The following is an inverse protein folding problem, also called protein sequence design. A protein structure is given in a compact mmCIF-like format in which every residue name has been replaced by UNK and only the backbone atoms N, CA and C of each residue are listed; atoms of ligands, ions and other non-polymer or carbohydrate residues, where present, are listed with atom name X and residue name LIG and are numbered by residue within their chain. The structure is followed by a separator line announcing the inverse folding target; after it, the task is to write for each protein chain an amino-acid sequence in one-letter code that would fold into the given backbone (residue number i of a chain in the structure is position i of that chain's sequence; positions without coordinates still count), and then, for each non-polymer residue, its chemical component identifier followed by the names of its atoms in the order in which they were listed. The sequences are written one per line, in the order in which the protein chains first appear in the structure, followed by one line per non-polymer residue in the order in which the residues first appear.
data_IF_994917020631
#
_entry.id   IF_994917020631
#
_cell.length_a   1.000
_cell.length_b   1.000
_cell.length_c   1.000
_cell.angle_alpha   90.00
_cell.angle_beta   90.00
_cell.angle_gamma   90.00
#
_symmetry.space_group_name_H-M   'P 1'
#
loop_
_entity.id
_entity.type
_entity.pdbx_description
1 polymer ?
#
# COMPACT_ATOMS: atom_id res chain seq x y z
N UNK A 1 2.74 5.80 -15.46
CA UNK A 1 3.35 6.15 -14.28
C UNK A 1 4.77 6.86 -13.73
N UNK A 2 4.82 7.79 -12.84
CA UNK A 2 6.54 8.66 -12.84
C UNK A 2 7.36 7.75 -11.66
N UNK A 3 8.01 7.11 -12.34
CA UNK A 3 9.18 6.42 -11.32
C UNK A 3 10.08 7.10 -11.84
N UNK A 4 10.25 8.36 -11.13
CA UNK A 4 11.28 9.16 -11.25
C UNK A 4 11.24 10.31 -10.12
N UNK A 5 11.50 9.72 -8.76
CA UNK A 5 12.00 10.26 -7.54
C UNK A 5 13.34 9.77 -6.87
N UNK A 6 14.22 9.20 -7.82
CA UNK A 6 15.56 8.51 -6.85
C UNK A 6 16.68 10.15 -7.30
N UNK A 7 16.37 11.09 -7.64
CA UNK A 7 16.99 11.91 -7.88
C UNK A 7 17.17 13.41 -6.45
N UNK A 8 16.47 13.45 -6.00
CA UNK A 8 16.23 14.57 -5.12
C UNK A 8 15.98 14.09 -3.41
N UNK A 9 16.46 13.20 -3.45
CA UNK A 9 16.31 12.47 -2.52
C UNK A 9 16.22 12.68 -0.97
N UNK A 10 16.76 13.95 -0.49
CA UNK A 10 16.76 14.37 0.74
C UNK A 10 15.82 14.69 0.98
N UNK A 11 15.16 15.24 0.31
CA UNK A 11 13.97 16.25 0.39
C UNK A 11 12.80 15.68 1.05
N UNK A 12 12.03 14.50 -0.29
CA UNK A 12 11.16 13.45 -0.45
C UNK A 12 11.14 12.35 0.82
N UNK A 13 12.36 12.14 1.10
CA UNK A 13 12.41 11.06 2.17
C UNK A 13 11.82 12.01 3.40
N UNK A 14 11.64 12.84 3.67
CA UNK A 14 11.90 13.55 5.21
C UNK A 14 10.16 13.83 5.08
N UNK A 15 9.74 14.27 3.47
CA UNK A 15 8.31 14.13 3.50
C UNK A 15 7.71 13.34 3.56
N UNK A 16 7.92 12.23 2.79
CA UNK A 16 7.29 10.57 2.81
C UNK A 16 7.08 10.36 4.76
N UNK A 17 8.66 10.34 5.51
CA UNK A 17 8.21 9.74 6.42
C UNK A 17 7.16 10.74 7.23
N UNK A 18 7.39 12.28 7.31
CA UNK A 18 6.96 12.67 8.22
C UNK A 18 4.85 12.35 7.69
N UNK A 19 4.81 12.30 6.38
CA UNK A 19 3.06 11.78 5.80
C UNK A 19 3.38 10.05 6.50
N UNK A 20 4.23 9.19 6.86
CA UNK A 20 3.88 7.98 7.50
C UNK A 20 3.60 8.10 8.67
N UNK A 21 4.28 9.30 9.36
CA UNK A 21 4.06 9.27 10.79
C UNK A 21 2.75 10.26 11.24
N UNK A 22 2.56 10.57 10.21
CA UNK A 22 1.21 11.44 10.38
C UNK A 22 -0.48 10.45 10.71
N UNK A 23 -0.16 9.63 9.45
CA UNK A 23 -1.11 8.68 8.58
C UNK A 23 -0.82 7.64 9.81
N UNK A 24 -0.16 7.41 10.45
CA UNK A 24 0.19 6.32 11.89
C UNK A 24 -0.96 7.10 13.32
N UNK A 25 -0.81 8.23 13.31
CA UNK A 25 -0.81 9.34 14.52
C UNK A 25 -2.36 9.55 14.05
N UNK A 26 -2.86 9.10 13.13
CA UNK A 26 -4.61 8.94 12.72
C UNK A 26 -5.32 7.77 12.72
N UNK A 27 -4.07 6.83 12.56
CA UNK A 27 -4.56 5.49 12.95
C UNK A 27 -5.04 5.01 14.46
N UNK A 28 -3.81 5.58 15.00
CA UNK A 28 -3.80 5.34 16.24
C UNK A 28 -4.50 6.20 17.30
N UNK A 29 -4.69 7.15 16.96
CA UNK A 29 -5.22 8.25 18.05
C UNK A 29 -6.45 8.61 17.96
N UNK A 30 -7.26 8.54 16.98
CA UNK A 30 -8.33 8.92 16.19
C UNK A 30 -9.22 7.77 16.76
N UNK A 31 -10.05 7.41 17.89
CA UNK A 31 -10.84 6.46 18.40
C UNK A 31 -12.58 6.94 17.85
N UNK A 32 -12.82 6.09 16.74
CA UNK A 32 -13.99 6.59 16.48
C UNK A 32 -14.43 4.94 15.76
N UNK A 33 -15.84 5.09 15.33
CA UNK A 33 -16.97 3.17 14.95
C UNK A 33 -16.38 2.83 13.86
N UNK A 34 -17.63 1.63 13.34
CA UNK A 34 -17.50 0.85 12.74
C UNK A 34 -17.05 1.24 11.42
N UNK A 35 -17.11 2.30 10.76
CA UNK A 35 -16.88 2.58 9.25
C UNK A 35 -16.50 4.18 9.39
N UNK A 36 -15.59 4.51 10.41
CA UNK A 36 -15.02 5.78 10.11
C UNK A 36 -13.68 5.87 9.42
N UNK A 37 -13.45 7.01 8.88
CA UNK A 37 -11.76 6.83 8.10
C UNK A 37 -10.83 6.75 9.00
N UNK A 38 -10.82 6.28 10.31
CA UNK A 38 -9.32 6.12 10.97
C UNK A 38 -9.44 4.42 11.04
N UNK A 39 -10.52 4.01 11.19
CA UNK A 39 -10.41 2.29 10.83
C UNK A 39 -10.33 2.06 9.83
N UNK A 40 -10.13 2.58 8.69
CA UNK A 40 -10.23 2.46 7.04
C UNK A 40 -8.66 2.68 6.88
N UNK A 41 -8.08 3.39 7.10
CA UNK A 41 -6.90 4.40 7.43
C UNK A 41 -6.02 2.93 8.24
N UNK A 42 -6.25 2.41 9.36
CA UNK A 42 -5.77 1.14 10.58
C UNK A 42 -5.39 0.00 9.71
N UNK A 43 -6.77 -0.43 8.82
CA UNK A 43 -6.88 -1.46 8.18
C UNK A 43 -6.98 -1.65 6.74
N UNK A 44 -6.69 -0.85 5.95
CA UNK A 44 -6.48 -0.83 4.55
C UNK A 44 -5.18 0.18 4.14
N UNK A 45 -5.44 1.52 4.70
CA UNK A 45 -4.38 2.52 4.35
C UNK A 45 -3.36 2.14 4.57
N UNK A 46 -2.87 1.58 6.00
CA UNK A 46 -1.44 1.11 6.51
C UNK A 46 -1.00 0.61 5.43
N UNK A 47 -1.23 -0.95 5.54
CA UNK A 47 -1.75 -1.88 4.89
C UNK A 47 -0.73 -1.36 2.92
N UNK A 48 -1.60 -0.49 2.62
CA UNK A 48 -1.94 -0.43 1.23
C UNK A 48 -0.54 0.60 1.36
N UNK A 49 -0.11 1.24 1.97
CA UNK A 49 0.76 2.37 1.99
C UNK A 49 2.47 1.58 2.16
N UNK A 50 2.41 0.37 3.22
CA UNK A 50 3.62 -0.28 3.22
C UNK A 50 3.97 -1.29 2.29
N UNK A 51 2.04 -1.69 1.54
CA UNK A 51 3.11 -2.26 0.21
C UNK A 51 3.33 -1.48 -1.09
N UNK A 52 3.23 -0.02 -1.05
CA UNK A 52 3.96 0.50 -2.21
C UNK A 52 5.26 0.92 -1.87
N UNK A 53 5.54 1.22 -0.46
CA UNK A 53 6.94 1.01 -0.28
C UNK A 53 8.00 -0.25 -0.48
N UNK A 54 6.97 -1.25 -0.24
CA UNK A 54 7.90 -2.31 -0.45
C UNK A 54 8.18 -2.61 -1.97
N UNK A 55 6.75 -2.42 -2.89
CA UNK A 55 7.02 -2.36 -3.91
C UNK A 55 8.00 -1.04 -4.86
N UNK A 56 8.47 -0.08 -4.47
CA UNK A 56 8.85 0.68 -5.08
C UNK A 56 10.44 0.63 -4.53
N UNK A 57 10.81 -0.52 -3.50
CA UNK A 57 11.91 -1.17 -2.82
C UNK A 57 12.21 -2.78 -3.66
N UNK A 58 11.55 -3.25 -4.76
CA UNK A 58 11.63 -3.90 -5.14
C UNK A 58 11.68 -5.57 -4.37
N UNK A 59 11.04 -5.08 -2.95
CA UNK A 59 10.58 -6.16 -2.23
C UNK A 59 8.91 -6.73 -2.72
N UNK A 60 9.00 -7.65 -3.66
CA UNK A 60 7.97 -7.82 -4.37
C UNK A 60 7.17 -9.30 -3.23
N UNK A 61 8.02 -9.77 -2.59
CA UNK A 61 7.38 -11.32 -1.93
C UNK A 61 6.21 -9.85 -0.38
N UNK A 62 7.03 -8.73 -0.06
CA UNK A 62 6.40 -8.48 1.17
C UNK A 62 5.43 -7.18 0.74
N UNK A 63 5.22 -7.24 -0.53
CA UNK A 63 4.39 -6.03 -1.32
C UNK A 63 3.18 -7.28 -1.26
N UNK A 64 3.12 -8.24 -1.82
CA UNK A 64 2.37 -9.11 -2.21
C UNK A 64 1.34 -9.78 -0.60
N UNK A 65 2.29 -10.40 0.33
CA UNK A 65 1.80 -10.26 1.72
C UNK A 65 0.98 -9.28 2.07
N UNK A 66 1.34 -8.10 2.30
CA UNK A 66 0.65 -6.85 2.49
C UNK A 66 -0.44 -6.31 1.88
N UNK A 67 -0.66 -7.22 0.53
CA UNK A 67 -1.60 -6.44 -0.43
C UNK A 67 -2.97 -7.53 -0.27
N UNK A 68 -2.49 -8.79 -0.14
CA UNK A 68 -3.40 -9.99 -0.54
C UNK A 68 -4.33 -9.69 0.98
N UNK A 69 -4.47 -9.70 2.14
CA UNK A 69 -5.06 -9.50 3.18
C UNK A 69 -6.40 -8.00 2.96
N UNK A 70 -5.61 -7.49 2.00
CA UNK A 70 -6.90 -6.30 1.83
C UNK A 70 -7.29 -6.10 0.26
N UNK A 71 -7.25 -6.80 -0.35
CA UNK A 71 -7.47 -6.76 -1.78
C UNK A 71 -9.02 -6.70 -2.37
N UNK A 72 -9.56 -7.29 -1.26
CA UNK A 72 -11.27 -7.59 -1.25
C UNK A 72 -11.76 -5.90 -0.55
N UNK A 73 -11.07 -5.04 0.22
CA UNK A 73 -11.57 -3.89 1.37
C UNK A 73 -10.64 -2.63 0.42
N UNK A 74 -9.93 -3.05 -0.77
CA UNK A 74 -9.43 -1.80 -1.31
C UNK A 74 -9.99 -0.69 -1.46
N UNK A 75 -11.49 -1.12 -1.86
CA UNK A 75 -12.46 -0.07 -2.42
C UNK A 75 -13.14 0.79 -1.16
N UNK A 76 -12.81 0.06 0.13
CA UNK A 76 -12.80 1.21 1.11
C UNK A 76 -12.39 2.23 1.43
N UNK A 77 -11.29 2.53 1.16
CA UNK A 77 -10.44 3.90 0.57
C UNK A 77 -10.82 5.33 -0.25
N UNK A 78 -12.08 4.28 -1.12
CA UNK A 78 -12.46 5.70 -1.75
C UNK A 78 -11.91 5.51 -3.13
N UNK A 79 -11.77 6.87 -4.09
CA UNK A 79 -11.13 7.05 -5.13
C UNK A 79 -12.00 6.51 -6.23
N UNK A 80 -10.92 6.48 -7.69
CA UNK A 80 -12.06 6.20 -8.46
C UNK A 80 -11.48 4.99 -9.38
N UNK A 81 -12.10 4.24 -9.83
CA UNK A 81 -12.06 3.20 -10.72
C UNK A 81 -10.57 2.92 -11.30
N UNK A 82 -10.07 3.55 -11.50
CA UNK A 82 -8.57 3.74 -12.80
C UNK A 82 -7.65 4.00 -11.24
N UNK A 83 -7.77 4.70 -9.99
CA UNK A 83 -6.48 4.22 -8.73
C UNK A 83 -6.90 2.97 -8.31
N UNK A 84 -8.10 2.45 -8.04
CA UNK A 84 -8.18 0.71 -7.43
C UNK A 84 -7.43 0.21 -8.58
N UNK A 85 -7.68 0.16 -10.15
CA UNK A 85 -7.36 -1.54 -11.15
C UNK A 85 -5.71 -0.74 -10.93
N UNK A 86 -5.48 0.12 -10.71
CA UNK A 86 -4.05 0.31 -10.39
C UNK A 86 -3.15 -0.41 -9.34
N UNK A 87 -4.21 -0.23 -8.36
CA UNK A 87 -3.59 -1.16 -6.83
C UNK A 87 -3.79 -2.64 -6.99
N UNK A 88 -4.72 -3.32 -8.27
CA UNK A 88 -5.00 -4.58 -8.88
C UNK A 88 -3.69 -5.13 -9.29
N UNK A 89 -3.01 -4.27 -10.47
CA UNK A 89 -2.14 -4.12 -11.18
C UNK A 89 -1.02 -4.35 -10.46
N UNK A 90 -0.60 -3.99 -9.18
CA UNK A 90 0.77 -3.86 -8.85
C UNK A 90 0.45 -5.34 -8.25
N UNK A 91 -0.47 -5.55 -7.37
CA UNK A 91 -0.59 -6.74 -6.56
C UNK A 91 0.15 -8.38 -7.77
N UNK A 92 -0.99 -7.85 -8.78
CA UNK A 92 -0.70 -8.89 -9.68
C UNK A 92 0.39 -9.09 -10.32
N UNK A 93 1.45 -7.83 -10.72
CA UNK A 93 3.07 -7.95 -11.06
C UNK A 93 3.42 -8.16 -9.74
N UNK A 94 4.07 -8.01 -8.72
CA UNK A 94 4.03 -7.97 -7.43
C UNK A 94 3.99 -9.76 -7.20
N UNK A 95 3.18 -10.16 -7.01
CA UNK A 95 3.11 -11.70 -7.38
C UNK A 95 3.87 -12.49 -8.52
N UNK A 96 3.72 -11.85 -9.78
CA UNK A 96 4.66 -11.92 -10.91
C UNK A 96 6.05 -12.43 -10.88
N UNK A 97 6.70 -11.01 -9.52
CA UNK A 97 7.93 -10.93 -9.29
C UNK A 97 8.22 -11.43 -8.38
N UNK A 98 7.63 -12.00 -7.15
CA UNK A 98 7.96 -12.57 -6.35
C UNK A 98 8.61 -13.92 -6.16
N UNK A 99 9.62 -13.68 -5.41
CA UNK A 99 10.70 -15.03 -5.56
C UNK A 99 10.32 -16.07 -4.40
N UNK A 100 9.20 -16.44 -3.64
CA UNK A 100 8.51 -17.18 -2.84
C UNK A 100 7.66 -17.58 -3.84
N UNK A 101 7.61 -19.06 -4.47
CA UNK A 101 6.40 -19.62 -5.33
C UNK A 101 5.01 -19.63 -4.91
N UNK A 102 5.02 -20.13 -3.45
CA UNK A 102 3.42 -19.38 -2.99
C UNK A 102 3.23 -18.07 -3.06
N UNK A 103 3.70 -17.24 -3.42
CA UNK A 103 2.46 -16.21 -3.80
C UNK A 103 2.76 -15.87 -5.07
N UNK A 104 4.15 -16.01 -5.76
CA UNK A 104 4.02 -15.88 -7.38
C UNK A 104 2.78 -17.25 -7.88
N UNK A 105 2.45 -18.38 -7.41
CA UNK A 105 1.11 -18.96 -8.00
C UNK A 105 -0.27 -18.35 -7.42
N UNK A 106 -0.44 -17.53 -6.71
CA UNK A 106 -1.55 -16.75 -6.41
C UNK A 106 -1.82 -16.05 -7.74
N UNK A 107 -1.35 -15.76 -8.89
CA UNK A 107 -1.25 -14.76 -9.83
C UNK A 107 -2.57 -14.62 -10.47
N UNK A 108 -3.93 -15.49 -10.06
CA UNK A 108 -4.82 -15.98 -10.92
C UNK A 108 -4.97 -17.89 -10.77
#
# INVERSE_FOLDING_TARGET
MCMALRGAGAGYEKQEERLHETLLDFAENVKSDEYDQARICREVGIPLYNAITHYGNEEYDDCAKAMLPIRDRIYTIGGSNAQRDLFSQTLINACMKAKDKTISDMTL
#
